data_IF_000724044672
#
_entry.id   IF_000724044672
#
_cell.length_a   1.000
_cell.length_b   1.000
_cell.length_c   1.000
_cell.angle_alpha   90.00
_cell.angle_beta   90.00
_cell.angle_gamma   90.00
#
_symmetry.space_group_name_H-M   'P 1'
#
loop_
_entity.id
_entity.type
_entity.pdbx_description
1 polymer ?
#
# COMPACT_ATOMS: atom_id res chain seq x y z
N UNK A 1 -11.06 -4.60 27.36
CA UNK A 1 -10.85 -6.26 27.49
C UNK A 1 -12.09 -7.15 28.45
N UNK A 2 -12.79 -6.80 28.71
CA UNK A 2 -13.93 -7.86 29.37
C UNK A 2 -15.17 -8.13 28.19
N UNK A 3 -15.20 -7.22 27.44
CA UNK A 3 -16.48 -7.47 26.33
C UNK A 3 -15.82 -8.52 25.23
N UNK A 4 -14.62 -8.30 24.80
CA UNK A 4 -13.57 -8.80 23.76
C UNK A 4 -13.64 -9.86 24.32
N UNK A 5 -13.45 -10.70 25.76
CA UNK A 5 -13.37 -11.37 26.35
C UNK A 5 -14.50 -12.44 26.57
N UNK A 6 -15.59 -11.92 26.65
CA UNK A 6 -17.38 -12.27 26.93
C UNK A 6 -17.44 -13.13 25.39
N UNK A 7 -17.60 -11.96 24.40
CA UNK A 7 -17.49 -12.28 22.81
C UNK A 7 -17.23 -13.55 22.65
N UNK A 8 -15.89 -13.40 22.81
CA UNK A 8 -14.93 -14.52 22.08
C UNK A 8 -14.96 -15.86 22.84
N UNK A 9 -15.41 -15.61 24.31
CA UNK A 9 -15.68 -17.12 24.62
C UNK A 9 -17.27 -17.95 24.36
N UNK A 10 -18.30 -16.77 24.27
CA UNK A 10 -19.19 -16.87 23.48
C UNK A 10 -19.60 -17.25 22.28
N UNK A 11 -18.86 -16.89 21.27
CA UNK A 11 -18.46 -17.88 20.28
C UNK A 11 -17.93 -19.29 20.15
N UNK A 12 -16.47 -19.07 20.93
CA UNK A 12 -16.19 -20.47 21.39
C UNK A 12 -16.63 -21.31 22.18
N UNK A 13 -17.84 -21.16 22.83
CA UNK A 13 -18.67 -22.26 23.46
C UNK A 13 -20.16 -22.29 22.59
N UNK A 14 -20.25 -21.67 22.06
CA UNK A 14 -21.05 -22.05 20.63
C UNK A 14 -20.52 -23.05 19.39
N UNK A 15 -19.23 -23.00 19.54
CA UNK A 15 -18.66 -24.35 19.12
C UNK A 15 -19.05 -23.18 17.22
N UNK A 16 -18.86 -22.04 16.95
CA UNK A 16 -18.72 -21.44 16.18
C UNK A 16 -17.13 -21.72 15.03
N UNK A 17 -16.79 -21.56 13.56
CA UNK A 17 -15.97 -21.71 13.09
C UNK A 17 -15.01 -20.98 13.15
N UNK A 18 -14.00 -21.75 13.17
CA UNK A 18 -12.69 -20.50 12.90
C UNK A 18 -12.50 -19.19 11.95
N UNK A 19 -13.34 -19.58 10.79
CA UNK A 19 -13.23 -18.41 10.03
C UNK A 19 -14.19 -17.39 10.69
N UNK A 20 -15.16 -17.51 11.27
CA UNK A 20 -16.24 -17.07 12.23
C UNK A 20 -15.61 -15.99 13.20
N UNK A 21 -14.98 -16.57 14.16
CA UNK A 21 -14.02 -16.22 15.17
C UNK A 21 -13.51 -15.28 14.07
N UNK A 22 -12.10 -15.80 13.36
CA UNK A 22 -11.30 -14.79 12.74
C UNK A 22 -11.55 -13.28 12.07
N UNK A 23 -13.54 -13.47 11.62
CA UNK A 23 -14.14 -12.55 10.95
C UNK A 23 -14.45 -11.74 11.96
N UNK A 24 -14.75 -12.01 13.44
CA UNK A 24 -15.16 -11.50 14.44
C UNK A 24 -14.15 -10.24 14.90
N UNK A 25 -12.99 -11.01 14.82
CA UNK A 25 -11.75 -10.20 15.59
C UNK A 25 -11.04 -9.12 14.67
N UNK A 26 -11.44 -9.43 13.25
CA UNK A 26 -10.63 -8.44 12.01
C UNK A 26 -12.12 -7.00 12.29
N UNK A 27 -13.26 -7.53 12.20
CA UNK A 27 -14.13 -6.10 12.41
C UNK A 27 -13.80 -5.25 13.55
N UNK A 28 -13.93 -6.40 14.55
CA UNK A 28 -13.69 -5.64 16.02
C UNK A 28 -12.61 -4.77 16.23
N UNK A 29 -11.37 -4.97 15.37
CA UNK A 29 -9.97 -4.56 15.30
C UNK A 29 -10.23 -3.19 14.38
N UNK A 30 -10.69 -3.30 13.32
CA UNK A 30 -11.38 -2.37 12.55
C UNK A 30 -12.88 -1.36 12.83
N UNK A 31 -13.25 -1.69 13.30
CA UNK A 31 -14.11 -0.75 14.81
C UNK A 31 -13.49 -0.30 15.39
N UNK A 32 -12.68 -0.65 16.15
CA UNK A 32 -11.80 -0.18 17.04
C UNK A 32 -10.87 0.56 17.03
N UNK A 33 -10.48 0.89 15.53
CA UNK A 33 -9.34 1.82 14.68
C UNK A 33 -9.98 3.15 14.46
N UNK A 34 -11.46 3.10 13.72
CA UNK A 34 -12.41 3.76 13.05
C UNK A 34 -12.61 4.76 14.55
N UNK A 35 -12.95 3.99 15.99
CA UNK A 35 -13.68 4.54 16.97
C UNK A 35 -12.26 5.59 17.72
N UNK A 36 -10.97 5.48 17.09
CA UNK A 36 -9.85 6.22 17.18
C UNK A 36 -9.70 7.27 16.07
N UNK A 37 -10.09 7.37 15.50
CA UNK A 37 -10.14 7.87 13.79
C UNK A 37 -9.21 7.28 13.22
N UNK A 38 -8.79 6.22 13.33
CA UNK A 38 -8.33 6.20 12.40
C UNK A 38 -8.86 4.96 11.08
N UNK A 39 -8.33 4.73 9.57
CA UNK A 39 -9.15 3.78 8.90
C UNK A 39 -8.98 2.79 8.98
N UNK A 40 -7.90 2.28 9.48
CA UNK A 40 -7.52 0.94 9.53
C UNK A 40 -6.80 0.66 11.12
N UNK A 41 -6.94 -0.79 11.20
CA UNK A 41 -5.91 -1.51 11.76
C UNK A 41 -4.86 -1.30 12.08
N UNK A 42 -4.28 -0.96 10.81
CA UNK A 42 -2.62 -1.09 10.64
C UNK A 42 -1.95 0.23 10.92
N UNK A 43 -2.83 1.37 10.16
CA UNK A 43 -2.39 2.62 10.69
C UNK A 43 -2.69 3.00 11.94
N UNK A 44 -3.24 2.26 12.98
CA UNK A 44 -3.74 2.74 14.15
C UNK A 44 -2.58 1.97 15.20
N UNK A 45 -2.01 0.87 14.98
CA UNK A 45 -1.07 0.09 16.01
C UNK A 45 0.42 0.79 15.57
N UNK A 46 0.59 1.66 14.38
CA UNK A 46 1.18 2.29 14.08
C UNK A 46 1.64 3.69 14.38
N UNK A 47 0.51 4.09 14.58
CA UNK A 47 0.33 5.37 15.61
C UNK A 47 0.80 4.72 16.88
N UNK A 48 -0.39 3.94 17.41
CA UNK A 48 0.04 3.37 19.09
C UNK A 48 1.36 3.05 19.25
N UNK A 49 2.45 2.58 18.29
CA UNK A 49 3.51 2.22 18.43
C UNK A 49 4.38 3.55 18.42
N UNK A 50 4.18 4.59 17.58
CA UNK A 50 4.95 5.68 17.50
C UNK A 50 4.72 6.84 19.19
N UNK A 51 3.44 6.70 19.48
CA UNK A 51 3.10 7.18 20.51
C UNK A 51 4.08 6.78 21.76
N UNK A 52 4.31 5.50 21.74
CA UNK A 52 4.61 4.31 22.69
C UNK A 52 5.93 4.81 23.03
N UNK A 53 6.83 4.61 21.67
CA UNK A 53 7.78 5.31 21.26
C UNK A 53 8.28 6.61 22.19
N UNK A 54 7.56 7.38 21.95
CA UNK A 54 7.20 8.72 22.25
C UNK A 54 7.45 8.52 23.82
N UNK A 55 7.02 8.31 24.24
CA UNK A 55 6.73 7.93 25.95
C UNK A 55 7.67 7.25 26.70
N UNK A 56 8.62 6.29 25.57
CA UNK A 56 9.47 5.24 26.33
C UNK A 56 11.02 5.48 26.30
N UNK A 57 11.42 6.73 25.18
CA UNK A 57 12.74 7.45 24.70
C UNK A 57 13.06 7.49 25.80
N UNK A 58 12.79 7.62 27.10
CA UNK A 58 13.84 8.83 27.65
C UNK A 58 14.76 9.79 27.49
N UNK A 59 16.17 9.44 27.71
CA UNK A 59 17.50 10.39 26.40
C UNK A 59 17.76 9.64 25.25
N UNK A 60 17.01 8.59 25.06
CA UNK A 60 17.57 8.54 23.55
C UNK A 60 17.00 9.38 22.17
N UNK A 61 17.87 9.11 21.68
CA UNK A 61 17.37 10.19 20.17
C UNK A 61 16.50 9.50 19.28
N UNK A 62 15.40 10.01 19.01
CA UNK A 62 13.98 9.43 18.41
C UNK A 62 13.72 9.55 17.29
N UNK A 63 13.77 9.43 16.41
CA UNK A 63 13.40 9.98 14.78
C UNK A 63 12.59 8.99 14.20
N UNK A 64 11.45 9.66 13.62
CA UNK A 64 10.44 8.74 13.39
C UNK A 64 10.16 9.25 11.86
N UNK A 65 10.08 8.15 10.80
CA UNK A 65 10.42 8.46 9.75
C UNK A 65 8.57 8.07 8.74
N UNK A 66 8.30 8.84 8.48
CA UNK A 66 6.83 8.25 8.06
C UNK A 66 6.50 8.47 6.12
N UNK A 67 6.65 7.17 5.73
CA UNK A 67 6.61 7.21 3.97
C UNK A 67 5.66 7.33 3.94
N UNK A 68 5.87 7.46 2.43
CA UNK A 68 4.27 6.91 1.65
C UNK A 68 4.29 5.59 1.09
N UNK A 69 3.69 5.77 -0.08
CA UNK A 69 3.72 4.40 -1.05
C UNK A 69 4.88 3.84 -1.42
N UNK A 70 5.84 3.14 -0.32
CA UNK A 70 6.75 2.89 -0.87
C UNK A 70 7.12 1.35 -2.26
N UNK A 71 7.90 2.13 -3.45
CA UNK A 71 7.43 1.47 -4.50
C UNK A 71 9.17 0.78 -4.74
N UNK A 72 9.70 0.24 -6.04
CA UNK A 72 10.77 -0.06 -6.43
C UNK A 72 11.59 1.14 -6.46
N UNK A 73 12.80 0.71 -6.71
CA UNK A 73 14.19 1.64 -6.51
C UNK A 73 14.04 2.56 -7.47
N UNK A 74 14.89 3.47 -7.52
CA UNK A 74 14.65 4.81 -8.19
C UNK A 74 16.39 4.47 -9.05
N UNK A 75 17.36 4.11 -8.23
CA UNK A 75 18.79 3.66 -8.48
C UNK A 75 19.32 2.65 -7.83
N UNK A 76 19.12 2.69 -6.82
CA UNK A 76 20.43 1.44 -6.33
C UNK A 76 19.45 0.57 -5.17
N UNK A 77 19.37 -0.52 -5.44
CA UNK A 77 20.89 -1.48 -6.01
C UNK A 77 20.87 -1.58 -7.56
N UNK A 78 19.91 -1.63 -8.06
CA UNK A 78 19.46 -0.99 -9.60
C UNK A 78 17.98 -0.42 -9.58
N UNK A 79 17.31 0.22 -10.78
CA UNK A 79 16.61 0.71 -11.03
C UNK A 79 15.11 -0.37 -10.98
N UNK A 80 14.12 0.08 -10.54
CA UNK A 80 12.89 -1.02 -10.27
C UNK A 80 13.38 -2.15 -9.35
N UNK A 81 14.44 -2.50 -8.38
CA UNK A 81 14.75 -3.24 -7.60
C UNK A 81 13.59 -3.31 -6.78
N UNK A 82 12.93 -4.37 -6.25
CA UNK A 82 11.81 -4.99 -5.34
C UNK A 82 11.88 -5.90 -4.63
N UNK A 83 11.67 -5.60 -3.12
CA UNK A 83 12.19 -6.61 -2.39
C UNK A 83 10.58 -8.05 -2.64
N UNK A 84 9.88 -7.13 -2.13
CA UNK A 84 8.37 -8.01 -2.60
C UNK A 84 7.60 -7.05 -3.34
N UNK A 85 6.40 -8.23 -3.79
CA UNK A 85 4.73 -7.67 -4.51
C UNK A 85 4.14 -7.87 -3.73
N UNK A 86 4.04 -6.53 -3.11
CA UNK A 86 3.09 -5.88 -2.22
C UNK A 86 2.22 -5.05 -3.19
N UNK A 87 1.13 -5.24 -3.03
CA UNK A 87 -0.25 -3.80 -3.44
C UNK A 87 0.41 -3.40 -4.23
N UNK A 88 1.18 -2.12 -4.96
CA UNK A 88 1.26 -1.24 -6.07
C UNK A 88 2.24 -1.76 -6.81
N UNK A 89 3.36 -2.67 -6.42
CA UNK A 89 4.32 -3.63 -6.84
C UNK A 89 3.48 -4.60 -7.28
N UNK A 90 2.81 -5.03 -7.01
CA UNK A 90 1.48 -6.38 -7.67
C UNK A 90 0.71 -5.64 -8.95
N UNK A 91 0.33 -4.46 -8.85
CA UNK A 91 -0.26 -3.34 -9.59
C UNK A 91 0.83 -3.65 -11.02
N UNK A 92 2.00 -2.87 -10.69
CA UNK A 92 2.87 -2.92 -11.53
C UNK A 92 3.33 -3.67 -12.37
N UNK A 93 3.70 -4.96 -12.12
CA UNK A 93 3.90 -6.83 -12.69
C UNK A 93 2.73 -6.94 -13.35
N UNK A 94 1.69 -7.03 -12.63
CA UNK A 94 0.50 -7.46 -13.47
C UNK A 94 0.19 -6.25 -14.88
N UNK A 95 0.25 -5.26 -15.03
CA UNK A 95 0.36 -4.36 -15.82
C UNK A 95 1.50 -4.42 -17.02
N UNK A 96 2.49 -4.83 -16.61
CA UNK A 96 3.79 -5.28 -17.15
C UNK A 96 3.47 -6.22 -18.34
N UNK A 97 3.12 -7.33 -17.11
CA UNK A 97 2.56 -9.23 -17.83
C UNK A 97 1.38 -9.08 -19.01
N UNK A 98 1.17 -7.77 -18.79
CA UNK A 98 -0.33 -7.72 -20.02
C UNK A 98 -1.75 -8.44 -19.43
N UNK A 99 -1.39 -8.47 -18.17
CA UNK A 99 -2.33 -9.51 -16.91
C UNK A 99 -3.39 -8.40 -16.46
N UNK A 100 -3.21 -7.32 -16.30
CA UNK A 100 -4.14 -6.45 -15.96
C UNK A 100 -4.66 -5.52 -17.01
N UNK A 101 -6.11 -5.52 -17.43
CA UNK A 101 -7.02 -5.05 -18.22
C UNK A 101 -7.78 -3.80 -17.67
N UNK A 102 -8.15 -3.70 -16.33
CA UNK A 102 -8.98 -2.82 -16.24
C UNK A 102 -8.99 -2.66 -14.70
N UNK A 103 -9.41 -1.50 -14.04
CA UNK A 103 -9.37 -0.77 -12.60
C UNK A 103 -10.17 -0.43 -12.49
N UNK A 104 -10.79 -0.44 -10.71
CA UNK A 104 -11.55 0.50 -10.68
C UNK A 104 -11.15 1.89 -9.45
N UNK A 105 -11.16 3.10 -9.75
CA UNK A 105 -10.06 4.28 -9.21
C UNK A 105 -10.72 4.95 -9.39
N UNK A 106 -10.45 6.50 -8.80
CA UNK A 106 -10.93 7.71 -9.27
C UNK A 106 -9.22 8.44 -10.28
N UNK A 107 -10.07 9.08 -11.10
CA UNK A 107 -8.87 9.62 -12.17
C UNK A 107 -8.36 10.95 -11.15
N UNK A 108 -8.71 11.47 -10.28
CA UNK A 108 -8.07 12.53 -9.76
C UNK A 108 -6.79 12.16 -8.54
N UNK A 109 -7.09 10.60 -7.79
CA UNK A 109 -6.50 10.56 -6.50
C UNK A 109 -4.86 10.43 -7.05
N UNK A 110 -4.35 11.10 -6.27
CA UNK A 110 -2.94 11.52 -5.92
C UNK A 110 -2.33 10.21 -5.36
N UNK A 111 -1.87 9.79 -6.14
CA UNK A 111 -0.84 8.66 -5.90
C UNK A 111 0.56 8.79 -5.38
N UNK A 112 0.77 9.25 -3.94
CA UNK A 112 1.95 9.15 -3.22
C UNK A 112 2.79 8.21 -3.31
N UNK A 113 3.62 7.90 -4.01
CA UNK A 113 4.57 6.76 -4.38
C UNK A 113 5.89 7.31 -4.13
N UNK A 114 6.72 6.62 -3.34
CA UNK A 114 7.96 7.11 -3.53
C UNK A 114 9.64 6.05 -3.15
N UNK A 115 10.40 6.24 -3.99
CA UNK A 115 10.95 5.32 -4.16
C UNK A 115 11.94 4.58 -3.09
N UNK A 116 12.20 3.05 -2.84
CA UNK A 116 12.79 2.58 -1.68
C UNK A 116 13.65 3.46 -1.32
N UNK A 117 14.87 3.46 -2.18
CA UNK A 117 16.48 3.80 -2.18
C UNK A 117 16.17 5.81 -1.67
N UNK A 118 15.28 5.76 -2.11
CA UNK A 118 14.89 7.55 -1.39
C UNK A 118 14.61 7.45 0.14
N UNK A 119 13.71 6.68 0.40
CA UNK A 119 13.55 6.52 1.94
C UNK A 119 14.66 6.10 2.74
N UNK A 120 15.21 5.22 2.11
CA UNK A 120 16.35 4.84 3.19
C UNK A 120 17.59 5.72 3.44
N UNK A 121 17.92 6.59 2.26
CA UNK A 121 18.52 8.04 2.25
C UNK A 121 18.37 9.27 2.78
N UNK A 122 17.15 8.99 3.21
CA UNK A 122 16.81 9.95 4.06
C UNK A 122 16.15 9.40 5.49
N UNK A 123 16.26 8.18 5.94
CA UNK A 123 16.29 7.37 6.82
C UNK A 123 17.67 7.85 7.32
N UNK A 124 18.64 7.29 6.71
CA UNK A 124 20.55 7.64 7.18
C UNK A 124 21.04 8.77 7.77
N UNK A 125 20.27 10.21 6.76
CA UNK A 125 20.22 11.40 6.48
C UNK A 125 19.79 11.72 8.21
N UNK A 126 18.81 11.63 8.29
CA UNK A 126 18.21 12.05 9.33
C UNK A 126 18.88 11.46 10.66
N UNK A 127 18.73 9.99 10.55
CA UNK A 127 19.96 9.31 11.84
C UNK A 127 21.51 9.95 11.93
N UNK A 128 22.00 10.43 11.24
CA UNK A 128 22.82 11.13 10.93
C UNK A 128 23.02 12.83 11.92
N UNK A 129 21.81 13.50 11.73
CA UNK A 129 21.50 14.70 11.54
C UNK A 129 21.16 14.97 12.99
N UNK A 130 20.57 13.87 13.83
CA UNK A 130 20.23 13.54 15.12
C UNK A 130 20.96 12.55 15.99
N UNK A 131 21.72 12.56 15.37
CA UNK A 131 23.30 11.58 16.22
C UNK A 131 23.65 12.34 17.78
N UNK A 132 23.63 13.60 17.60
CA UNK A 132 24.65 13.93 18.69
C UNK A 132 23.14 15.63 19.28
N UNK A 133 22.18 15.36 19.08
CA UNK A 133 20.96 15.94 19.80
C UNK A 133 19.77 15.17 20.63
N UNK A 134 19.98 15.16 21.64
CA UNK A 134 19.43 14.84 22.97
C UNK A 134 18.02 15.11 22.74
N UNK A 135 17.32 14.23 23.05
CA UNK A 135 15.66 14.32 23.45
C UNK A 135 14.77 14.66 22.29
N UNK A 136 14.69 15.37 21.26
CA UNK A 136 13.84 16.10 20.36
C UNK A 136 13.35 14.69 19.35
N UNK A 137 11.77 14.52 19.79
CA UNK A 137 11.44 13.49 18.99
C UNK A 137 11.42 14.01 17.09
N UNK A 138 11.74 13.94 16.36
CA UNK A 138 11.74 14.55 14.89
C UNK A 138 10.88 13.74 14.31
N UNK A 139 9.64 14.40 13.75
CA UNK A 139 8.89 13.51 12.77
C UNK A 139 9.75 13.98 11.37
N UNK A 140 9.83 12.88 10.05
CA UNK A 140 10.05 13.00 8.78
C UNK A 140 8.72 12.66 7.68
N UNK A 141 7.63 13.67 7.09
CA UNK A 141 7.29 12.72 5.90
C UNK A 141 7.88 12.55 4.47
N UNK A 142 8.46 11.56 4.34
CA UNK A 142 9.18 11.11 3.25
C UNK A 142 7.83 10.71 1.97
N UNK A 143 7.81 11.44 1.43
CA UNK A 143 7.08 11.63 -0.01
C UNK A 143 6.90 12.47 -1.24
N UNK A 144 6.68 12.30 -2.41
CA UNK A 144 6.74 13.02 -3.38
C UNK A 144 5.67 13.51 -3.45
N UNK A 145 4.07 13.67 -3.00
CA UNK A 145 3.08 14.30 -3.76
C UNK A 145 3.48 15.15 -3.15
N UNK A 146 3.94 16.46 -2.73
CA UNK A 146 4.02 17.87 -1.93
C UNK A 146 4.18 18.80 -3.17
N UNK A 147 5.60 18.36 -3.98
CA UNK A 147 6.27 18.99 -4.85
C UNK A 147 6.14 18.35 -6.26
N UNK A 148 5.56 16.85 -6.16
CA UNK A 148 5.40 16.62 -7.44
C UNK A 148 4.46 15.39 -7.56
N UNK A 149 3.35 16.05 -7.38
CA UNK A 149 1.90 15.11 -7.40
C UNK A 149 1.52 14.36 -8.77
N UNK A 150 1.54 12.88 -8.61
CA UNK A 150 1.31 12.16 -9.78
C UNK A 150 -0.40 11.66 -9.49
N UNK A 151 -1.11 11.84 -10.59
CA UNK A 151 -2.19 11.32 -10.66
C UNK A 151 -2.29 9.60 -10.95
N UNK A 152 -3.62 8.97 -10.28
CA UNK A 152 -3.64 7.50 -10.88
C UNK A 152 -3.47 6.83 -12.51
N UNK A 153 -4.14 7.81 -13.02
CA UNK A 153 -4.24 8.26 -14.88
C UNK A 153 -2.88 7.98 -15.28
N UNK A 154 -2.05 9.57 -14.88
CA UNK A 154 -0.73 9.74 -15.13
C UNK A 154 -0.01 8.25 -14.76
N UNK A 155 -0.20 7.95 -13.40
CA UNK A 155 0.75 6.39 -13.02
C UNK A 155 0.77 5.11 -14.16
N UNK A 156 -0.77 5.31 -14.45
CA UNK A 156 -1.19 3.87 -15.78
C UNK A 156 -0.33 4.59 -16.81
N UNK A 157 -0.84 5.85 -17.55
CA UNK A 157 -0.38 5.76 -19.03
C UNK A 157 1.07 5.69 -18.96
N UNK A 158 2.09 6.51 -18.01
CA UNK A 158 3.61 5.99 -17.65
C UNK A 158 3.81 4.64 -17.95
N UNK A 159 3.19 3.80 -17.27
CA UNK A 159 3.11 2.79 -16.92
C UNK A 159 3.34 1.71 -18.57
N UNK A 160 2.12 2.12 -18.95
CA UNK A 160 1.85 1.54 -20.36
C UNK A 160 2.88 2.32 -21.60
N UNK A 161 3.25 3.60 -21.53
CA UNK A 161 4.27 3.97 -22.50
C UNK A 161 5.56 3.05 -22.03
N UNK A 162 6.14 2.64 -20.93
CA UNK A 162 7.75 2.49 -20.55
C UNK A 162 7.34 1.26 -21.16
N UNK A 163 6.16 -0.10 -20.35
CA UNK A 163 5.91 -1.29 -21.14
C UNK A 163 5.79 -1.59 -22.51
N UNK A 164 5.15 -0.65 -23.40
CA UNK A 164 5.60 -0.90 -24.93
C UNK A 164 6.89 -0.54 -25.55
N UNK A 165 7.68 0.73 -24.97
CA UNK A 165 8.58 0.91 -25.24
C UNK A 165 10.20 -0.50 -24.56
N UNK A 166 10.07 -0.71 -24.02
CA UNK A 166 10.63 -1.78 -22.77
C UNK A 166 9.61 -3.17 -22.41
N UNK A 167 8.83 -3.84 -23.53
CA UNK A 167 8.23 -4.84 -22.93
C UNK A 167 8.97 -5.81 -21.95
N UNK A 168 7.75 -6.28 -21.06
CA UNK A 168 8.57 -7.40 -19.93
C UNK A 168 8.52 -8.62 -21.38
N UNK A 169 9.68 -9.65 -20.93
CA UNK A 169 9.96 -10.63 -21.35
C UNK A 169 9.66 -11.85 -21.04
N UNK A 170 8.53 -12.67 -21.53
CA UNK A 170 7.70 -14.09 -20.93
C UNK A 170 9.30 -15.13 -20.69
N UNK A 171 8.60 -16.12 -20.09
CA UNK A 171 9.05 -17.17 -20.05
C UNK A 171 9.60 -18.05 -21.28
N UNK A 172 8.92 -17.51 -22.12
CA UNK A 172 9.44 -17.77 -23.52
C UNK A 172 10.47 -17.18 -24.52
N UNK A 173 10.72 -16.03 -23.61
CA UNK A 173 11.58 -15.14 -24.41
C UNK A 173 11.13 -14.45 -25.35
N UNK A 174 9.25 -14.43 -25.50
CA UNK A 174 8.79 -13.20 -25.99
C UNK A 174 8.31 -12.17 -25.65
N UNK A 175 8.78 -10.55 -25.80
CA UNK A 175 7.95 -9.44 -25.97
C UNK A 175 6.42 -9.55 -25.77
N UNK A 176 6.27 -9.33 -24.04
CA UNK A 176 4.69 -9.23 -23.96
C UNK A 176 3.76 -7.62 -24.53
N UNK A 177 3.21 -7.52 -25.41
CA UNK A 177 2.01 -6.83 -25.81
C UNK A 177 1.48 -6.08 -24.63
N UNK A 178 1.39 -4.91 -24.08
CA UNK A 178 0.91 -4.59 -23.04
C UNK A 178 -0.12 -3.65 -23.70
N UNK A 179 -1.35 -3.18 -23.05
CA UNK A 179 -2.73 -2.28 -23.95
C UNK A 179 -3.12 -1.20 -22.80
N UNK A 180 -3.27 -0.27 -23.22
CA UNK A 180 -3.80 0.81 -21.93
C UNK A 180 -5.22 0.15 -20.88
N UNK A 181 -5.04 0.23 -19.37
CA UNK A 181 -5.92 -0.23 -18.79
C UNK A 181 -7.06 0.52 -18.65
N UNK A 182 -8.23 0.32 -18.71
CA UNK A 182 -9.44 0.81 -18.72
C UNK A 182 -9.42 1.22 -17.52
N UNK A 183 -9.94 2.65 -16.68
CA UNK A 183 -10.09 2.84 -15.45
C UNK A 183 -11.51 3.26 -15.07
N UNK A 184 -12.12 2.38 -14.52
CA UNK A 184 -13.95 2.57 -13.94
C UNK A 184 -14.20 3.70 -13.16
N UNK A 185 -14.67 4.41 -12.88
CA UNK A 185 -15.05 5.62 -11.91
C UNK A 185 -15.60 4.94 -10.67
N UNK A 186 -16.55 3.84 -10.73
CA UNK A 186 -17.74 2.91 -10.35
C UNK A 186 -17.06 1.39 -10.28
N UNK A 187 -17.73 1.00 -9.04
CA UNK A 187 -18.05 -0.34 -8.95
C UNK A 187 -18.75 -1.01 -10.08
N UNK A 188 -19.94 -0.46 -10.36
CA UNK A 188 -21.24 -0.66 -10.98
C UNK A 188 -20.72 -0.59 -12.46
N UNK A 189 -19.80 0.89 -13.35
CA UNK A 189 -19.17 0.51 -14.46
C UNK A 189 -18.81 -0.63 -14.93
N UNK A 190 -18.06 -1.21 -13.66
CA UNK A 190 -16.86 -2.33 -13.85
C UNK A 190 -17.42 -3.86 -14.12
N UNK A 191 -18.56 -3.86 -13.00
CA UNK A 191 -19.79 -4.93 -13.36
C UNK A 191 -20.56 -5.17 -13.93
N UNK A 192 -20.55 -4.17 -15.21
CA UNK A 192 -21.60 -4.01 -16.23
C UNK A 192 -20.22 -4.46 -17.79
N UNK A 193 -18.92 -4.09 -17.37
CA UNK A 193 -17.97 -4.13 -18.40
C UNK A 193 -17.76 -6.02 -17.89
N UNK A 194 -17.35 -6.42 -16.80
CA UNK A 194 -17.15 -7.61 -16.13
C UNK A 194 -18.38 -8.97 -17.03
N UNK A 195 -19.71 -8.19 -16.81
CA UNK A 195 -20.75 -9.04 -17.28
C UNK A 195 -20.86 -8.84 -18.92
N UNK A 196 -20.65 -8.03 -19.74
CA UNK A 196 -21.10 -7.94 -21.18
C UNK A 196 -19.73 -8.61 -21.55
N UNK A 197 -18.45 -7.89 -21.07
CA UNK A 197 -16.84 -8.75 -21.97
C UNK A 197 -16.46 -10.14 -21.90
N UNK A 198 -16.93 -10.95 -20.37
CA UNK A 198 -16.54 -12.12 -19.91
C UNK A 198 -17.09 -13.19 -19.12
N UNK A 199 -18.82 -12.70 -19.04
CA UNK A 199 -19.49 -13.58 -18.43
C UNK A 199 -20.39 -13.81 -19.41
N UNK A 200 -21.23 -12.92 -20.30
CA UNK A 200 -21.93 -13.20 -21.23
C UNK A 200 -21.80 -14.26 -21.88
N UNK A 201 -20.42 -13.69 -22.84
CA UNK A 201 -19.59 -15.18 -23.28
C UNK A 201 -19.04 -16.54 -23.45
N UNK A 202 -19.92 -16.67 -21.41
CA UNK A 202 -19.47 -18.41 -21.06
C UNK A 202 -20.40 -18.68 -20.92
N UNK A 203 -21.94 -18.19 -21.51
CA UNK A 203 -22.75 -18.94 -21.56
C UNK A 203 -23.75 -19.66 -22.95
#
# INVERSE_FOLDING_TARGET
MKVIDQKLNELKTKGAPQKEITLFMKNLGTERAKLHGWPNTYVFTKTMGEMLMQQSKENLSLVIIRPTVVSGTYKEPFPGWVEDLKTINTLFVASAQGNLRCLVGETKVIMDVIPVDMVVNAMIVAMVAHAKQPSDANIYHVGSSLRNPVTLVSILDYGFVYFTKKPWINKQGKPVKVSKIILFSSIASFHGYMQIRYLLPLK
#
